data_IF_977858816025
#
_entry.id   IF_977858816025
#
_cell.length_a   1.000
_cell.length_b   1.000
_cell.length_c   1.000
_cell.angle_alpha   90.00
_cell.angle_beta   90.00
_cell.angle_gamma   90.00
#
_symmetry.space_group_name_H-M   'P 1'
#
loop_
_entity.id
_entity.type
_entity.pdbx_description
1 polymer ?
#
# COMPACT_ATOMS: atom_id res chain seq x y z
N UNK A 1 0.32 -15.06 33.46
CA UNK A 1 -0.73 -14.23 32.97
C UNK A 1 -0.72 -15.03 31.95
N UNK A 2 -2.76 -14.37 31.28
CA UNK A 2 -2.89 -15.05 29.87
C UNK A 2 -2.56 -13.77 29.26
N UNK A 3 -2.00 -14.20 28.04
CA UNK A 3 -1.16 -13.15 27.21
C UNK A 3 -2.32 -12.14 26.60
N UNK A 4 -2.23 -10.94 26.84
CA UNK A 4 -2.94 -9.76 26.83
C UNK A 4 -3.49 -9.48 25.43
N UNK A 5 -4.73 -9.66 25.26
CA UNK A 5 -5.16 -9.30 23.70
C UNK A 5 -4.89 -8.43 22.73
N UNK A 6 -4.19 -8.99 22.05
CA UNK A 6 -3.82 -7.24 21.19
C UNK A 6 -4.78 -6.80 20.25
N UNK A 7 -5.35 -5.35 20.46
CA UNK A 7 -6.98 -5.18 19.46
C UNK A 7 -6.61 -3.65 19.08
N UNK A 8 -5.84 -3.13 18.56
CA UNK A 8 -5.60 -1.91 18.38
C UNK A 8 -4.75 -2.35 16.78
N UNK A 9 -4.70 -1.63 15.95
CA UNK A 9 -3.48 -2.17 14.37
C UNK A 9 -2.56 -1.50 15.29
N UNK A 10 -1.45 -1.88 14.83
CA UNK A 10 -1.38 -2.95 13.42
C UNK A 10 -1.74 -4.27 14.61
N UNK A 11 -2.10 -5.21 13.34
CA UNK A 11 -2.30 -6.78 14.33
C UNK A 11 -1.52 -7.71 14.22
N UNK A 12 -1.28 -8.76 14.64
CA UNK A 12 0.00 -9.82 14.23
C UNK A 12 0.14 -10.45 13.00
N UNK A 13 -1.93 -10.76 12.08
CA UNK A 13 -1.93 -11.53 11.20
C UNK A 13 -2.17 -9.95 10.29
N UNK A 14 -1.88 -9.26 9.45
CA UNK A 14 -2.22 -8.80 8.64
C UNK A 14 -2.29 -8.79 6.73
N UNK A 15 -2.66 -8.35 6.21
CA UNK A 15 -2.74 -8.59 4.69
C UNK A 15 -2.74 -6.84 4.27
N UNK A 16 -2.62 -6.74 2.89
CA UNK A 16 -2.42 -5.31 2.14
C UNK A 16 -3.57 -5.15 1.28
N UNK A 17 -4.58 -5.86 2.13
CA UNK A 17 -5.98 -4.19 1.06
C UNK A 17 -6.51 -5.46 0.79
N UNK A 18 -5.64 -5.56 -1.19
CA UNK A 18 -6.61 -5.75 -2.12
C UNK A 18 -6.51 -7.92 -2.08
N UNK A 19 -7.76 -8.22 -2.62
CA UNK A 19 -8.35 -9.51 -2.71
C UNK A 19 -8.59 -10.00 -3.94
N UNK A 20 -8.41 -11.09 -4.02
CA UNK A 20 -8.63 -11.65 -5.30
C UNK A 20 -10.92 -11.28 -5.87
N UNK A 21 -10.63 -10.81 -6.59
CA UNK A 21 -12.59 -10.70 -7.05
C UNK A 21 -12.98 -11.84 -7.70
N UNK A 22 -13.95 -11.92 -7.94
CA UNK A 22 -15.37 -12.96 -8.32
C UNK A 22 -15.14 -12.88 -9.79
N UNK A 23 -15.51 -14.18 -10.36
CA UNK A 23 -15.69 -13.92 -11.78
C UNK A 23 -16.61 -13.06 -12.39
N UNK A 24 -18.10 -13.55 -11.12
CA UNK A 24 -19.06 -12.71 -11.95
C UNK A 24 -19.10 -10.99 -11.68
N UNK A 25 -17.98 -10.18 -10.46
CA UNK A 25 -17.81 -9.16 -10.50
C UNK A 25 -17.04 -8.83 -11.60
N UNK A 26 -15.31 -9.55 -12.05
CA UNK A 26 -14.99 -9.25 -13.15
C UNK A 26 -16.04 -8.84 -14.61
N UNK A 27 -16.90 -9.65 -14.62
CA UNK A 27 -17.69 -9.51 -15.98
C UNK A 27 -18.46 -8.81 -15.82
N UNK A 28 -19.02 -8.53 -14.67
CA UNK A 28 -19.99 -7.15 -14.22
C UNK A 28 -19.49 -5.62 -14.74
N UNK A 29 -18.40 -5.76 -13.97
CA UNK A 29 -17.72 -4.70 -14.76
C UNK A 29 -17.00 -4.39 -15.96
N UNK A 30 -16.51 -5.33 -16.55
CA UNK A 30 -16.47 -4.81 -18.03
C UNK A 30 -17.89 -4.54 -18.60
N UNK A 31 -18.81 -5.57 -18.57
CA UNK A 31 -20.58 -5.15 -19.22
C UNK A 31 -20.91 -3.60 -18.64
N UNK A 32 -20.46 -3.12 -17.46
CA UNK A 32 -20.61 -1.42 -16.82
C UNK A 32 -20.05 -0.65 -17.89
N UNK A 33 -18.36 -0.82 -18.09
CA UNK A 33 -17.68 -0.09 -19.13
C UNK A 33 -18.40 -0.26 -20.42
N UNK A 34 -18.98 -1.52 -20.93
CA UNK A 34 -19.80 -1.42 -22.06
C UNK A 34 -21.30 -0.81 -22.25
N UNK A 35 -21.53 -0.30 -21.11
CA UNK A 35 -22.48 -0.03 -20.83
C UNK A 35 -24.30 -0.70 -20.90
N UNK A 36 -24.02 -2.34 -20.83
CA UNK A 36 -24.82 -3.30 -20.73
C UNK A 36 -25.19 -3.71 -19.54
N UNK A 37 -24.67 -2.96 -18.27
CA UNK A 37 -25.86 -2.71 -17.24
C UNK A 37 -25.51 -1.31 -16.56
N UNK A 38 -26.63 -1.30 -15.03
CA UNK A 38 -26.63 -0.07 -14.56
C UNK A 38 -25.48 0.27 -13.61
N UNK A 39 -25.24 1.68 -13.10
CA UNK A 39 -23.94 1.71 -11.85
C UNK A 39 -24.79 0.93 -10.63
N UNK A 40 -26.62 0.59 -10.42
CA UNK A 40 -27.08 -0.22 -9.42
C UNK A 40 -26.76 -1.16 -9.56
N UNK A 41 -26.72 -2.29 -10.80
CA UNK A 41 -26.31 -3.42 -11.18
C UNK A 41 -24.82 -3.98 -10.69
N UNK A 42 -24.07 -3.09 -10.79
CA UNK A 42 -22.96 -3.07 -10.24
C UNK A 42 -22.76 -2.76 -9.26
N UNK A 43 -23.10 -1.82 -7.77
CA UNK A 43 -23.37 -1.39 -6.68
C UNK A 43 -23.78 -3.02 -6.40
N UNK A 44 -24.41 -3.34 -6.59
CA UNK A 44 -25.71 -4.78 -5.86
C UNK A 44 -23.98 -6.02 -5.74
N UNK A 45 -23.56 -6.56 -7.16
CA UNK A 45 -22.19 -6.90 -6.86
C UNK A 45 -21.49 -7.14 -6.18
N UNK A 46 -20.96 -5.72 -6.12
CA UNK A 46 -19.92 -4.84 -5.35
C UNK A 46 -20.08 -5.36 -3.91
N UNK A 47 -21.62 -4.79 -3.59
CA UNK A 47 -22.36 -5.11 -2.40
C UNK A 47 -21.95 -6.28 -1.86
N UNK A 48 -22.58 -7.22 -2.76
CA UNK A 48 -22.75 -8.63 -2.45
C UNK A 48 -21.14 -9.30 -2.19
N UNK A 49 -20.11 -9.07 -3.30
CA UNK A 49 -18.67 -9.77 -2.86
C UNK A 49 -17.66 -8.82 -1.86
N UNK A 50 -17.85 -7.48 -1.43
CA UNK A 50 -17.28 -7.27 -0.41
C UNK A 50 -17.84 -7.78 1.01
N UNK A 51 -19.35 -8.14 0.97
CA UNK A 51 -19.39 -8.78 1.98
C UNK A 51 -19.15 -9.90 2.46
N UNK A 52 -19.01 -10.68 1.31
CA UNK A 52 -18.70 -12.00 1.27
C UNK A 52 -17.13 -12.30 1.45
N UNK A 53 -16.39 -11.46 1.24
CA UNK A 53 -14.88 -11.30 1.07
C UNK A 53 -14.13 -10.51 2.78
N UNK A 54 -15.61 -9.91 3.39
CA UNK A 54 -15.42 -9.72 4.42
C UNK A 54 -15.60 -10.69 5.74
N UNK A 55 -16.32 -11.54 5.67
CA UNK A 55 -16.96 -12.42 5.95
C UNK A 55 -15.83 -13.63 5.82
N UNK A 56 -15.06 -13.62 4.68
CA UNK A 56 -13.91 -14.56 4.49
C UNK A 56 -13.10 -14.60 5.56
N UNK A 57 -12.53 -13.00 5.41
CA UNK A 57 -11.54 -12.25 6.22
C UNK A 57 -11.83 -12.97 7.72
N UNK A 58 -12.97 -12.67 8.52
CA UNK A 58 -13.27 -12.72 9.89
C UNK A 58 -13.40 -14.41 9.87
N UNK A 59 -13.80 -15.39 9.08
CA UNK A 59 -13.73 -16.74 9.50
C UNK A 59 -12.13 -17.27 9.34
N UNK A 60 -11.14 -16.18 8.80
CA UNK A 60 -9.80 -16.82 8.78
C UNK A 60 -8.81 -16.24 10.19
N UNK A 61 -9.61 -15.05 10.98
CA UNK A 61 -9.07 -14.84 12.12
C UNK A 61 -8.55 -13.40 12.09
N UNK A 62 -8.88 -12.55 11.12
CA UNK A 62 -8.26 -11.50 10.42
C UNK A 62 -9.40 -10.44 11.47
N UNK A 63 -8.30 -9.41 11.79
CA UNK A 63 -9.17 -8.02 12.90
C UNK A 63 -8.91 -6.75 11.78
N UNK A 64 -8.08 -6.84 11.20
CA UNK A 64 -7.56 -5.60 9.81
C UNK A 64 -8.66 -5.72 8.90
N UNK A 65 -9.70 -5.87 8.19
CA UNK A 65 -10.81 -6.45 7.45
C UNK A 65 -11.03 -4.92 6.42
N UNK A 66 -10.67 -5.43 5.20
CA UNK A 66 -10.48 -4.81 3.75
C UNK A 66 -12.10 -5.22 3.17
N UNK A 67 -12.20 -4.03 2.44
CA UNK A 67 -13.52 -4.37 1.53
C UNK A 67 -12.63 -5.53 0.06
N UNK A 68 -11.51 -5.32 0.29
CA UNK A 68 -10.65 -6.23 -0.97
C UNK A 68 -10.29 -5.11 -2.30
N UNK A 69 -10.47 -3.83 -2.38
CA UNK A 69 -10.60 -3.22 -3.11
C UNK A 69 -11.17 -3.42 -4.50
N UNK A 70 -12.57 -4.13 -4.13
CA UNK A 70 -13.34 -4.30 -5.20
C UNK A 70 -14.02 -3.81 -5.93
N UNK A 71 -14.17 -2.16 -5.60
CA UNK A 71 -14.58 -0.71 -6.25
C UNK A 71 -13.85 -0.56 -7.21
N UNK A 72 -12.05 -0.90 -7.52
CA UNK A 72 -11.26 0.06 -8.09
C UNK A 72 -10.71 -1.02 -8.68
N UNK A 73 -10.44 -0.62 -10.22
CA UNK A 73 -9.75 -0.92 -11.30
C UNK A 73 -8.28 -1.68 -10.92
N UNK A 74 -7.24 -0.38 -10.08
CA UNK A 74 -6.27 -0.33 -9.89
C UNK A 74 -6.40 0.47 -8.58
N UNK A 75 -5.14 -0.21 -7.43
CA UNK A 75 -4.70 0.33 -6.40
C UNK A 75 -4.82 1.88 -6.00
N UNK A 76 -5.03 2.49 -6.81
CA UNK A 76 -4.72 4.34 -6.71
C UNK A 76 -5.90 5.00 -7.13
N UNK A 77 -6.78 3.93 -7.93
CA UNK A 77 -8.35 4.65 -8.51
C UNK A 77 -9.79 5.40 -8.13
N UNK A 78 -9.18 5.00 -6.46
CA UNK A 78 -10.45 5.79 -6.23
C UNK A 78 -10.03 7.82 -5.50
N UNK A 79 -8.65 7.92 -5.32
CA UNK A 79 -8.54 9.48 -4.41
C UNK A 79 -8.87 10.27 -5.84
N UNK A 80 -8.10 9.90 -6.84
CA UNK A 80 -8.13 11.06 -8.01
C UNK A 80 -9.99 11.37 -8.48
N UNK A 81 -10.77 10.99 -8.19
CA UNK A 81 -11.79 11.52 -8.35
C UNK A 81 -12.56 12.35 -7.40
N UNK A 82 -12.27 12.13 -6.32
CA UNK A 82 -12.20 13.05 -5.33
C UNK A 82 -11.85 14.50 -5.13
N UNK A 83 -11.02 14.88 -6.56
CA UNK A 83 -9.67 15.79 -6.65
C UNK A 83 -10.24 16.90 -8.13
N UNK A 84 -10.28 17.94 -7.52
CA UNK A 84 -10.36 18.99 -8.85
C UNK A 84 -8.71 18.79 -9.18
N UNK A 85 -8.40 18.92 -10.60
CA UNK A 85 -6.98 19.66 -10.99
C UNK A 85 -6.34 18.26 -11.26
N UNK A 86 -7.31 17.00 -11.16
CA UNK A 86 -6.27 15.82 -11.62
C UNK A 86 -7.42 15.22 -12.85
N UNK A 87 -7.05 13.90 -13.51
CA UNK A 87 -7.60 14.00 -14.90
C UNK A 87 -7.01 12.20 -15.06
N UNK A 88 -7.70 11.58 -15.22
CA UNK A 88 -7.38 9.82 -15.68
C UNK A 88 -7.31 10.16 -16.90
N UNK A 89 -6.01 9.46 -17.61
CA UNK A 89 -6.08 9.08 -19.31
C UNK A 89 -5.56 8.00 -19.67
N UNK A 90 -5.71 7.29 -20.48
CA UNK A 90 -5.45 6.32 -21.27
C UNK A 90 -4.17 6.15 -21.96
N UNK A 91 -3.88 7.24 -22.86
CA UNK A 91 -2.94 7.41 -23.97
C UNK A 91 -1.91 8.52 -23.80
N UNK A 92 -1.29 8.81 -22.63
CA UNK A 92 -0.22 9.46 -22.50
C UNK A 92 0.88 9.28 -23.01
N UNK A 93 1.61 10.23 -23.74
CA UNK A 93 2.93 9.63 -24.42
C UNK A 93 3.80 9.92 -23.49
N UNK A 94 4.69 8.11 -24.15
CA UNK A 94 5.59 7.83 -22.98
C UNK A 94 6.90 9.00 -22.87
N UNK A 95 6.70 10.09 -23.24
CA UNK A 95 8.32 10.66 -23.20
C UNK A 95 7.73 11.56 -22.07
N UNK A 96 6.68 11.77 -21.50
CA UNK A 96 6.38 11.95 -20.40
C UNK A 96 7.23 11.78 -18.81
N UNK A 97 6.90 10.31 -19.06
CA UNK A 97 7.72 9.10 -17.96
C UNK A 97 9.37 9.48 -18.18
N UNK A 98 9.72 8.66 -16.63
CA UNK A 98 11.04 8.73 -16.82
C UNK A 98 11.41 7.19 -16.82
N UNK A 99 12.22 6.92 -18.14
CA UNK A 99 12.09 5.23 -18.16
C UNK A 99 12.80 4.25 -17.72
N UNK A 100 13.72 4.92 -16.47
CA UNK A 100 14.10 4.13 -15.72
C UNK A 100 13.34 4.42 -14.00
N UNK A 101 12.27 4.95 -14.03
CA UNK A 101 11.54 4.55 -12.98
C UNK A 101 10.69 3.35 -13.17
N UNK A 102 10.63 2.58 -11.68
CA UNK A 102 10.92 0.61 -12.30
C UNK A 102 9.16 0.46 -12.31
N UNK A 103 8.26 0.72 -12.23
CA UNK A 103 6.98 0.59 -13.50
C UNK A 103 7.15 0.80 -14.66
N UNK A 104 7.18 1.92 -15.10
CA UNK A 104 7.42 2.76 -16.48
C UNK A 104 8.61 1.92 -17.11
N UNK A 105 9.72 1.30 -16.88
CA UNK A 105 10.75 0.57 -16.97
C UNK A 105 10.47 -0.85 -17.05
N UNK A 106 9.84 -1.70 -16.55
CA UNK A 106 8.72 -2.73 -16.05
C UNK A 106 8.00 -3.15 -17.52
N UNK A 107 6.92 -1.73 -17.77
CA UNK A 107 5.91 -2.09 -18.86
C UNK A 107 6.28 -1.80 -20.11
N UNK A 108 7.87 -0.73 -20.93
CA UNK A 108 8.90 -0.50 -21.77
C UNK A 108 9.07 -1.65 -22.21
N UNK A 109 10.03 -2.50 -21.07
CA UNK A 109 10.40 -4.16 -21.48
C UNK A 109 9.24 -4.60 -21.74
N UNK A 110 8.34 -4.96 -21.35
CA UNK A 110 7.61 -6.11 -21.50
C UNK A 110 6.48 -5.41 -23.33
N UNK A 111 6.55 -3.97 -23.42
CA UNK A 111 6.23 -3.57 -24.70
C UNK A 111 5.34 -3.29 -24.94
N UNK A 112 4.52 -2.95 -23.60
CA UNK A 112 3.31 -2.39 -23.23
C UNK A 112 3.72 -0.55 -23.14
N UNK A 113 2.45 0.27 -23.67
CA UNK A 113 2.79 1.69 -23.32
C UNK A 113 2.20 1.97 -22.05
N UNK A 114 3.27 2.76 -20.87
CA UNK A 114 3.03 3.12 -19.88
C UNK A 114 1.55 4.12 -19.83
N UNK A 115 0.61 3.77 -20.18
CA UNK A 115 -0.44 4.44 -21.07
C UNK A 115 -1.84 5.24 -19.92
N UNK A 116 -1.80 4.25 -18.77
CA UNK A 116 -3.19 4.58 -17.76
C UNK A 116 -2.15 5.35 -16.96
N UNK A 117 -2.84 6.49 -16.66
CA UNK A 117 -2.09 7.76 -15.36
C UNK A 117 -3.15 8.55 -14.90
N UNK A 118 -2.77 9.49 -14.11
CA UNK A 118 -3.56 10.59 -13.43
C UNK A 118 -2.48 11.41 -13.87
N UNK A 119 -3.11 12.97 -14.53
CA UNK A 119 -2.35 13.68 -14.99
C UNK A 119 -2.86 14.81 -13.92
N UNK A 120 -2.14 16.08 -13.33
CA UNK A 120 -2.30 16.84 -13.36
C UNK A 120 -2.66 17.82 -13.88
N UNK A 121 -3.60 18.85 -14.12
CA UNK A 121 -4.16 19.61 -15.26
C UNK A 121 -5.00 21.02 -14.42
N UNK A 122 -5.05 21.13 -13.14
CA UNK A 122 -5.37 22.15 -12.69
C UNK A 122 -4.88 22.67 -11.15
N UNK A 123 -5.13 23.52 -10.38
CA UNK A 123 -4.74 23.73 -8.88
C UNK A 123 -5.76 22.35 -8.23
N UNK A 124 -4.45 21.80 -7.69
CA UNK A 124 -5.36 20.41 -6.86
C UNK A 124 -5.99 21.14 -5.93
N UNK A 125 -7.70 21.09 -5.73
CA UNK A 125 -8.44 20.69 -4.15
C UNK A 125 -9.14 19.05 -4.10
N UNK A 126 -9.39 18.83 -2.86
CA UNK A 126 -10.53 17.68 -2.40
C UNK A 126 -11.94 18.44 -2.27
N UNK A 127 -12.64 17.66 -3.41
CA UNK A 127 -14.11 18.04 -3.31
C UNK A 127 -15.16 16.99 -2.57
N UNK A 128 -14.44 16.11 -2.39
CA UNK A 128 -15.42 14.98 -1.23
C UNK A 128 -14.68 13.76 -1.78
N UNK A 129 -15.07 13.04 -0.35
CA UNK A 129 -13.98 10.98 -0.27
C UNK A 129 -15.20 10.16 -0.95
N UNK A 130 -14.47 9.37 -2.10
CA UNK A 130 -14.84 8.48 -2.64
C UNK A 130 -14.89 7.58 -1.81
N UNK A 131 -13.37 6.99 -0.92
CA UNK A 131 -13.34 6.20 0.03
C UNK A 131 -14.47 5.96 0.74
N UNK A 132 -15.22 6.93 1.62
CA UNK A 132 -16.04 7.00 2.50
C UNK A 132 -17.32 6.31 2.13
N UNK A 133 -17.95 6.03 0.82
CA UNK A 133 -18.55 5.09 0.55
C UNK A 133 -18.12 3.81 0.82
N UNK A 134 -16.98 3.42 0.14
CA UNK A 134 -16.42 2.19 0.64
C UNK A 134 -16.87 1.53 1.31
N UNK A 135 -15.49 2.46 2.51
CA UNK A 135 -15.71 2.29 3.98
C UNK A 135 -17.03 2.56 4.50
N UNK A 136 -18.23 3.53 4.35
CA UNK A 136 -19.35 3.04 4.96
C UNK A 136 -20.09 1.73 4.89
N UNK A 137 -20.07 1.27 3.55
CA UNK A 137 -20.51 -0.04 3.28
C UNK A 137 -20.05 -1.20 4.30
N UNK A 138 -18.52 -1.03 3.83
CA UNK A 138 -18.06 -2.17 4.39
C UNK A 138 -17.78 -1.90 6.20
N UNK A 139 -17.93 -0.89 6.87
CA UNK A 139 -18.69 -0.68 8.18
C UNK A 139 -20.01 -1.60 8.53
N UNK A 140 -20.63 -1.16 7.19
CA UNK A 140 -22.69 -1.66 7.62
C UNK A 140 -22.31 -3.21 7.77
N UNK A 141 -21.31 -4.45 7.28
CA UNK A 141 -21.25 -5.34 7.13
C UNK A 141 -20.41 -6.15 8.42
N UNK A 142 -20.31 -5.67 9.14
CA UNK A 142 -19.19 -5.98 10.43
C UNK A 142 -20.35 -5.12 11.68
N UNK A 143 -19.82 -5.62 12.89
CA UNK A 143 -20.27 -4.98 13.90
C UNK A 143 -19.93 -4.08 14.45
N UNK A 144 -20.39 -3.21 15.12
CA UNK A 144 -19.88 -1.72 15.60
C UNK A 144 -18.47 -1.58 16.17
N UNK A 145 -18.13 -2.23 17.43
CA UNK A 145 -16.85 -2.58 18.10
C UNK A 145 -15.62 -2.96 17.29
N UNK A 146 -16.10 -3.49 15.87
CA UNK A 146 -15.27 -3.75 15.17
C UNK A 146 -14.69 -2.75 14.02
N UNK A 147 -15.47 -1.88 13.78
CA UNK A 147 -15.38 -0.61 12.70
C UNK A 147 -14.13 0.16 13.08
N UNK A 148 -13.62 0.10 14.22
CA UNK A 148 -11.66 0.80 14.20
C UNK A 148 -11.00 0.15 13.72
N UNK A 149 -10.96 -1.17 13.46
CA UNK A 149 -10.23 -1.97 13.21
C UNK A 149 -10.37 -2.09 11.23
N UNK A 150 -11.56 -1.73 10.73
CA UNK A 150 -11.46 -1.89 9.55
C UNK A 150 -10.00 -1.37 8.86
N UNK A 151 -9.20 -1.59 7.78
CA UNK A 151 -8.46 -1.16 6.94
C UNK A 151 -9.16 -0.57 5.56
N UNK A 152 -9.05 0.67 5.86
CA UNK A 152 -8.57 1.34 4.31
C UNK A 152 -7.65 1.47 3.21
N UNK A 153 -7.11 1.17 1.82
CA UNK A 153 -6.02 1.72 1.59
C UNK A 153 -6.04 2.74 0.33
N UNK A 154 -5.01 3.61 0.85
CA UNK A 154 -4.89 4.97 0.02
C UNK A 154 -3.77 4.82 -1.57
N UNK A 155 -4.02 5.23 -2.19
CA UNK A 155 -2.48 5.74 -2.73
C UNK A 155 -1.63 6.80 -1.85
N UNK A 156 -0.09 6.66 -1.89
CA UNK A 156 0.75 7.44 -1.88
C UNK A 156 0.52 8.81 -2.42
N UNK A 157 0.80 9.90 -1.58
CA UNK A 157 1.01 11.12 -1.94
C UNK A 157 1.85 11.85 -3.10
N UNK A 158 3.02 11.03 -2.60
CA UNK A 158 3.83 10.93 -3.97
C UNK A 158 3.87 10.08 -5.51
N UNK A 159 2.64 9.33 -5.16
CA UNK A 159 2.57 8.56 -6.44
C UNK A 159 2.22 9.65 -7.69
N UNK A 160 1.37 10.68 -7.40
CA UNK A 160 1.55 11.44 -8.57
C UNK A 160 2.79 12.21 -9.01
N UNK A 161 4.02 12.21 -8.73
CA UNK A 161 5.24 13.06 -9.30
C UNK A 161 6.28 11.97 -9.40
N UNK A 162 6.93 11.11 -9.15
CA UNK A 162 7.87 10.13 -9.28
C UNK A 162 8.43 9.98 -10.53
N UNK A 163 7.18 9.36 -11.21
CA UNK A 163 7.15 8.84 -12.50
C UNK A 163 7.22 9.75 -13.59
N UNK A 164 7.24 10.86 -13.72
CA UNK A 164 7.10 12.06 -14.37
C UNK A 164 8.72 12.55 -14.55
N UNK A 165 9.04 12.64 -15.99
CA UNK A 165 10.14 13.62 -15.96
C UNK A 165 10.34 14.86 -15.09
N UNK A 166 11.26 15.60 -15.22
CA UNK A 166 11.22 16.82 -14.09
C UNK A 166 10.62 17.73 -15.13
N UNK A 167 9.66 18.81 -14.36
CA UNK A 167 8.43 20.03 -15.01
C UNK A 167 7.31 19.25 -16.10
N UNK A 168 6.93 17.65 -15.78
CA UNK A 168 6.20 17.38 -16.20
C UNK A 168 4.82 16.45 -15.05
N UNK A 169 5.11 16.85 -14.17
CA UNK A 169 4.54 16.03 -13.50
C UNK A 169 3.04 17.39 -13.19
N UNK A 170 2.82 18.48 -13.24
CA UNK A 170 1.93 19.45 -13.41
C UNK A 170 2.38 20.62 -14.06
N UNK A 171 1.26 21.39 -14.97
CA UNK A 171 1.72 22.37 -15.88
C UNK A 171 2.16 23.83 -15.14
N UNK A 172 3.55 23.98 -15.64
CA UNK A 172 4.07 25.25 -14.87
C UNK A 172 3.40 26.50 -14.72
N UNK A 173 1.90 26.99 -15.65
CA UNK A 173 1.32 27.95 -15.39
C UNK A 173 0.12 27.35 -14.33
N UNK A 174 0.10 26.68 -13.70
CA UNK A 174 -0.71 25.93 -12.35
C UNK A 174 -0.05 26.12 -10.94
N UNK A 175 1.40 25.31 -10.76
CA UNK A 175 2.29 25.74 -9.79
C UNK A 175 3.38 25.95 -10.35
N UNK A 176 4.13 26.70 -9.83
CA UNK A 176 5.73 27.47 -9.91
C UNK A 176 6.56 26.30 -10.01
N UNK A 177 6.81 25.64 -8.86
CA UNK A 177 7.45 24.20 -7.75
C UNK A 177 6.78 23.22 -7.33
N UNK A 178 7.83 22.36 -7.00
CA UNK A 178 7.46 21.01 -6.37
C UNK A 178 6.74 21.31 -5.07
N UNK A 179 7.21 21.74 -4.25
CA UNK A 179 6.63 22.75 -2.59
C UNK A 179 5.54 23.11 -3.16
N UNK A 180 4.78 23.65 -4.30
CA UNK A 180 3.57 24.08 -4.31
C UNK A 180 2.60 23.21 -4.41
N UNK A 181 3.27 22.35 -5.81
CA UNK A 181 2.56 20.87 -6.13
C UNK A 181 2.13 20.27 -4.78
N UNK A 182 2.88 19.81 -3.91
CA UNK A 182 3.58 18.70 -2.84
C UNK A 182 2.34 19.31 -1.51
N UNK A 183 2.08 20.98 -1.36
CA UNK A 183 1.60 21.75 -0.31
C UNK A 183 -0.30 21.48 -0.98
N UNK A 184 -0.53 21.44 -1.94
CA UNK A 184 -2.16 21.20 -2.40
C UNK A 184 -2.20 19.19 -2.38
N UNK A 185 -1.11 18.69 -2.64
CA UNK A 185 -1.51 17.51 -2.51
C UNK A 185 -1.88 16.97 -0.68
N UNK A 186 -0.83 17.14 -0.13
CA UNK A 186 -1.06 17.48 1.17
C UNK A 186 -2.24 17.80 1.81
N UNK A 187 -2.56 19.07 0.98
CA UNK A 187 -4.25 19.37 1.94
C UNK A 187 -4.91 18.57 1.60
N UNK A 188 -5.00 18.32 0.19
CA UNK A 188 -6.11 17.17 0.11
C UNK A 188 -6.10 15.79 0.76
N UNK A 189 -5.12 15.12 0.60
CA UNK A 189 -4.95 14.07 1.77
C UNK A 189 -5.35 14.40 3.12
N UNK A 190 -4.59 15.76 3.98
CA UNK A 190 -5.64 16.27 4.99
C UNK A 190 -6.41 15.93 5.10
N UNK A 191 -7.60 16.34 3.98
CA UNK A 191 -8.87 16.61 3.91
C UNK A 191 -9.52 15.30 3.95
N UNK A 192 -9.23 13.99 2.99
CA UNK A 192 -9.47 13.04 2.81
C UNK A 192 -9.39 12.17 4.09
N UNK A 193 -8.26 11.96 4.66
CA UNK A 193 -8.05 11.54 6.23
C UNK A 193 -9.05 11.46 7.31
N UNK A 194 -9.71 13.29 6.89
CA UNK A 194 -10.63 13.85 8.41
C UNK A 194 -12.34 13.24 7.69
N UNK A 195 -12.61 13.48 6.52
CA UNK A 195 -13.65 12.48 6.01
C UNK A 195 -13.85 10.70 6.59
N UNK A 196 -12.61 10.47 6.27
CA UNK A 196 -12.43 8.91 6.56
C UNK A 196 -12.61 8.55 8.10
N UNK A 197 -11.91 9.82 8.92
CA UNK A 197 -12.37 9.63 10.58
C UNK A 197 -13.76 10.02 11.19
N UNK A 198 -14.53 11.00 10.09
CA UNK A 198 -16.01 11.54 10.05
C UNK A 198 -16.60 10.15 10.40
N UNK A 199 -16.06 9.51 9.49
CA UNK A 199 -17.16 8.37 8.87
C UNK A 199 -16.54 6.90 9.98
N UNK A 200 -15.95 7.31 10.59
CA UNK A 200 -15.18 6.04 11.67
C UNK A 200 -14.16 5.68 11.51
N UNK A 201 -13.65 5.62 10.41
CA UNK A 201 -12.13 4.81 9.92
C UNK A 201 -11.44 5.59 10.77
N UNK A 202 -10.37 4.39 11.69
CA UNK A 202 -8.99 4.34 12.52
C UNK A 202 -8.12 3.96 12.22
N UNK A 203 -7.68 3.28 10.73
CA UNK A 203 -6.82 2.20 10.27
C UNK A 203 -6.96 2.75 9.11
N UNK A 204 -6.13 3.45 8.79
CA UNK A 204 -5.08 3.69 6.80
C UNK A 204 -3.79 3.26 6.68
N UNK A 205 -3.94 2.62 5.89
CA UNK A 205 -2.53 2.45 4.70
C UNK A 205 -2.40 3.15 3.74
N UNK A 206 -1.48 3.85 3.58
CA UNK A 206 -0.67 4.32 2.00
C UNK A 206 -0.13 2.62 1.70
N UNK A 207 -0.31 2.75 -0.26
CA UNK A 207 0.24 1.93 -0.84
C UNK A 207 1.00 2.91 -1.42
N UNK A 208 2.64 2.00 -1.23
CA UNK A 208 4.11 3.40 -2.12
C UNK A 208 4.85 1.85 -2.64
N UNK A 209 4.51 1.80 -3.78
CA UNK A 209 6.10 1.84 -4.73
C UNK A 209 6.95 2.78 -4.71
N UNK A 210 6.90 4.04 -4.65
CA UNK A 210 7.74 4.73 -4.82
C UNK A 210 8.70 4.93 -3.96
N UNK A 211 8.52 5.09 -2.54
CA UNK A 211 9.51 4.77 -1.67
C UNK A 211 10.81 3.45 -1.98
N UNK A 212 10.16 2.57 -2.20
CA UNK A 212 10.93 1.27 -2.38
C UNK A 212 11.45 1.67 -3.98
N UNK A 213 11.28 2.36 -4.70
CA UNK A 213 11.93 2.56 -5.67
C UNK A 213 13.74 3.29 -5.79
N UNK A 214 13.53 3.80 -4.69
CA UNK A 214 14.96 4.34 -4.10
C UNK A 214 16.00 3.40 -4.13
N UNK A 215 15.77 1.92 -3.24
CA UNK A 215 16.14 0.75 -3.52
C UNK A 215 16.60 -0.08 -4.57
N UNK A 216 16.30 0.40 -5.43
CA UNK A 216 16.78 0.31 -6.96
C UNK A 216 17.90 0.39 -7.70
N UNK A 217 19.01 -0.07 -8.07
CA UNK A 217 20.68 0.38 -8.13
C UNK A 217 19.99 1.53 -9.67
N UNK A 218 19.19 0.11 -10.77
CA UNK A 218 18.91 0.66 -11.63
C UNK A 218 18.36 2.03 -12.04
N UNK A 219 17.44 2.31 -11.15
CA UNK A 219 16.60 3.77 -11.01
C UNK A 219 17.67 4.91 -10.53
N UNK A 220 18.31 4.31 -9.64
CA UNK A 220 19.33 5.48 -9.36
C UNK A 220 20.92 5.58 -10.14
N UNK A 221 20.78 4.57 -11.13
CA UNK A 221 22.41 4.87 -11.88
C UNK A 221 20.94 5.97 -12.56
N UNK A 222 19.76 5.70 -13.76
CA UNK A 222 19.25 6.51 -14.58
C UNK A 222 18.98 8.29 -14.00
N UNK A 223 18.59 8.42 -12.71
CA UNK A 223 18.32 9.19 -12.09
C UNK A 223 19.84 9.84 -12.52
N UNK A 224 20.82 9.87 -11.72
CA UNK A 224 22.08 10.41 -11.70
C UNK A 224 22.48 10.62 -13.29
N UNK A 225 22.08 10.13 -14.42
CA UNK A 225 22.45 10.30 -15.50
C UNK A 225 21.54 10.89 -16.69
N UNK A 226 20.45 11.43 -15.89
CA UNK A 226 19.35 12.17 -16.39
C UNK A 226 19.75 13.39 -16.14
N UNK A 227 19.83 14.87 -17.43
CA UNK A 227 20.51 15.82 -17.23
C UNK A 227 18.89 16.69 -16.85
N UNK A 228 18.19 16.32 -16.81
CA UNK A 228 16.54 17.27 -16.48
C UNK A 228 16.28 16.87 -15.11
N UNK A 229 16.88 16.18 -14.24
CA UNK A 229 17.04 16.08 -12.80
C UNK A 229 17.65 17.47 -12.16
N UNK A 230 16.85 18.19 -11.58
CA UNK A 230 17.20 19.27 -10.85
C UNK A 230 17.77 18.86 -8.89
N UNK A 231 17.46 17.97 -9.19
CA UNK A 231 17.67 17.24 -7.58
C UNK A 231 18.32 15.71 -7.55
N UNK A 232 19.24 15.58 -6.83
CA UNK A 232 20.02 14.14 -6.64
C UNK A 232 18.45 13.38 -6.37
N UNK A 233 18.70 12.38 -5.87
CA UNK A 233 17.64 10.91 -5.72
C UNK A 233 17.43 11.35 -4.28
N UNK A 234 18.46 11.00 -3.27
CA UNK A 234 18.11 11.69 -1.56
C UNK A 234 17.81 12.39 -1.53
N UNK A 235 17.94 13.77 -2.36
CA UNK A 235 17.09 14.94 -2.15
C UNK A 235 15.56 14.87 -2.19
N UNK A 236 15.06 14.19 -3.24
CA UNK A 236 14.18 13.88 -3.81
C UNK A 236 13.14 13.01 -2.54
N UNK A 237 14.04 11.72 -2.45
CA UNK A 237 13.70 11.18 -1.08
C UNK A 237 13.32 11.76 -0.07
N UNK A 238 14.16 13.00 0.45
CA UNK A 238 13.49 13.88 1.59
C UNK A 238 12.35 14.40 1.80
N UNK A 239 12.11 15.56 0.05
CA UNK A 239 10.83 15.76 0.05
C UNK A 239 9.77 14.59 0.26
N UNK A 240 9.69 13.72 -0.19
CA UNK A 240 8.98 12.92 -0.16
C UNK A 240 8.26 12.31 1.47
N UNK A 241 9.56 12.08 2.20
CA UNK A 241 9.65 12.06 3.37
C UNK A 241 8.58 13.11 4.03
N UNK A 242 8.97 14.84 3.40
CA UNK A 242 8.25 15.88 4.02
C UNK A 242 6.82 15.93 3.77
N UNK A 243 6.62 15.38 2.26
CA UNK A 243 5.25 15.54 1.88
C UNK A 243 4.04 14.46 2.54
N UNK A 244 4.57 13.07 2.60
CA UNK A 244 4.08 12.21 3.82
C UNK A 244 3.54 12.84 5.28
N UNK A 245 5.13 13.68 5.50
CA UNK A 245 4.81 14.38 6.88
C UNK A 245 3.81 15.20 7.02
N UNK A 246 3.70 16.33 5.80
CA UNK A 246 2.46 17.12 5.96
C UNK A 246 1.51 16.95 5.61
N UNK A 247 0.99 15.61 5.13
CA UNK A 247 -0.30 14.94 4.54
C UNK A 247 -0.75 14.33 5.88
N UNK A 248 0.46 13.69 6.60
CA UNK A 248 -0.50 13.27 7.88
C UNK A 248 -0.75 14.09 9.42
N UNK A 249 -0.07 15.10 8.74
CA UNK A 249 0.47 16.28 10.11
C UNK A 249 -1.10 16.69 10.63
N UNK A 250 -2.03 16.75 10.21
CA UNK A 250 -3.23 16.83 11.09
C UNK A 250 -4.28 15.58 11.45
N UNK A 251 -3.52 14.63 11.11
CA UNK A 251 -4.69 13.18 11.49
C UNK A 251 -4.93 13.04 13.24
N UNK A 252 -6.19 12.70 13.38
CA UNK A 252 -6.27 12.60 14.41
C UNK A 252 -5.52 11.37 15.20
N UNK A 253 -5.55 11.53 16.56
CA UNK A 253 -4.59 10.76 17.36
C UNK A 253 -4.52 9.64 17.42
N UNK A 254 -6.11 9.03 17.44
CA UNK A 254 -6.19 8.08 17.44
C UNK A 254 -7.00 7.25 16.12
N UNK A 255 -5.98 7.69 15.21
CA UNK A 255 -5.81 6.99 13.99
C UNK A 255 -4.88 6.84 13.50
N UNK A 256 -4.42 5.21 13.18
CA UNK A 256 -3.70 4.31 12.94
C UNK A 256 -3.07 4.39 11.28
N UNK A 257 -1.83 5.24 11.06
CA UNK A 257 -1.13 5.14 9.41
C UNK A 257 -0.30 3.90 9.54
N UNK A 258 -0.36 3.41 8.65
CA UNK A 258 0.51 2.49 7.79
C UNK A 258 1.20 3.05 6.77
N UNK A 259 1.96 2.37 6.16
CA UNK A 259 2.89 2.64 4.90
C UNK A 259 3.36 1.16 4.40
N UNK A 260 2.53 0.82 3.15
CA UNK A 260 2.70 -0.54 2.46
C UNK A 260 4.14 -0.37 1.32
N UNK A 261 5.13 -0.67 1.75
CA UNK A 261 6.58 -0.53 0.40
C UNK A 261 6.52 -1.52 -0.39
N UNK A 262 5.56 -1.14 -1.52
CA UNK A 262 5.38 -2.36 -2.61
C UNK A 262 6.91 -2.17 -3.94
N UNK A 263 6.91 -3.21 -4.02
CA UNK A 263 8.37 -3.39 -4.89
C UNK A 263 7.87 -3.69 -6.49
N UNK A 264 6.38 -3.82 -6.54
CA UNK A 264 5.36 -4.01 -7.95
C UNK A 264 4.71 -5.17 -7.49
N UNK A 265 3.66 -5.21 -8.07
CA UNK A 265 2.51 -6.26 -8.14
C UNK A 265 1.79 -5.72 -9.69
N UNK A 266 1.79 -6.44 -10.75
CA UNK A 266 1.42 -6.40 -11.36
C UNK A 266 0.85 -7.77 -12.52
N UNK A 267 0.44 -7.81 -13.56
CA UNK A 267 -0.37 -8.73 -14.41
C UNK A 267 0.80 -10.19 -14.74
N UNK A 268 0.38 -10.94 -14.44
CA UNK A 268 1.43 -12.10 -14.42
C UNK A 268 2.49 -12.29 -13.45
N UNK A 269 2.01 -11.82 -12.02
CA UNK A 269 2.70 -11.62 -11.28
C UNK A 269 4.01 -10.83 -10.80
N UNK A 270 4.39 -9.95 -11.49
CA UNK A 270 5.23 -9.08 -11.88
C UNK A 270 5.59 -8.51 -10.62
N UNK A 271 7.37 -8.31 -10.51
CA UNK A 271 7.19 -6.91 -9.36
C UNK A 271 8.47 -6.34 -10.69
N UNK A 272 8.42 -4.94 -9.89
CA UNK A 272 9.24 -4.00 -10.64
C UNK A 272 10.46 -3.31 -10.32
N UNK A 273 11.14 -3.22 -8.89
CA UNK A 273 11.94 -2.96 -8.14
C UNK A 273 12.63 -4.04 -7.54
N UNK A 274 13.97 -4.02 -7.57
CA UNK A 274 14.88 -5.38 -6.63
C UNK A 274 15.60 -4.10 -5.50
N UNK A 275 16.27 -4.22 -4.52
CA UNK A 275 17.50 -3.68 -3.54
C UNK A 275 16.99 -4.07 -2.55
N UNK A 276 17.70 -4.05 -1.49
CA UNK A 276 17.77 -4.12 0.22
C UNK A 276 16.94 -2.70 0.54
N UNK A 277 16.91 -2.47 1.87
CA UNK A 277 16.23 -1.40 2.48
C UNK A 277 17.36 -0.51 2.85
N UNK A 278 18.43 -0.84 3.01
CA UNK A 278 19.44 -0.46 3.43
C UNK A 278 20.11 1.21 3.34
N UNK A 279 19.05 1.84 1.86
CA UNK A 279 19.66 2.55 1.92
C UNK A 279 19.05 3.74 2.24
N UNK A 280 17.70 3.22 2.74
CA UNK A 280 16.51 4.36 2.75
C UNK A 280 16.13 4.06 4.66
N UNK A 281 16.74 3.03 4.74
CA UNK A 281 16.31 2.61 6.33
C UNK A 281 16.21 3.91 7.05
N UNK A 282 17.33 4.61 7.25
CA UNK A 282 17.58 5.55 8.70
C UNK A 282 16.54 6.77 8.24
N UNK A 283 16.34 7.41 7.49
CA UNK A 283 15.39 8.24 7.09
C UNK A 283 13.83 7.50 7.07
N UNK A 284 13.64 6.90 6.18
CA UNK A 284 12.51 6.03 6.59
C UNK A 284 11.91 5.90 7.58
N UNK A 285 13.04 5.14 8.51
CA UNK A 285 11.98 4.65 10.02
C UNK A 285 12.01 5.72 10.94
N UNK A 286 13.08 6.77 10.86
CA UNK A 286 13.38 7.81 11.95
C UNK A 286 13.03 9.31 11.63
N UNK A 287 12.01 9.60 10.02
CA UNK A 287 11.82 10.79 10.25
C UNK A 287 10.47 11.03 9.44
N UNK A 288 9.61 9.66 8.55
CA UNK A 288 8.56 9.14 8.42
C UNK A 288 7.82 9.28 9.66
N UNK A 289 6.47 9.85 9.69
CA UNK A 289 5.53 9.86 11.03
C UNK A 289 4.66 8.89 11.30
N UNK A 290 4.53 7.59 10.06
CA UNK A 290 3.41 6.83 10.50
C UNK A 290 3.91 5.47 11.51
N UNK A 291 2.81 5.19 11.89
CA UNK A 291 3.12 3.60 13.17
C UNK A 291 3.60 2.43 12.63
N UNK A 292 3.10 2.50 11.52
CA UNK A 292 3.59 1.26 11.39
C UNK A 292 4.13 0.66 9.62
N UNK A 293 5.05 0.08 8.97
CA UNK A 293 5.98 0.14 7.67
C UNK A 293 5.53 -1.86 7.52
N UNK A 294 4.64 -1.80 6.47
CA UNK A 294 4.10 -3.05 5.92
C UNK A 294 5.34 -3.48 4.77
N UNK A 295 6.73 -4.01 4.77
CA UNK A 295 7.79 -4.47 4.09
C UNK A 295 7.61 -5.57 3.72
N UNK A 296 8.30 -5.59 2.23
CA UNK A 296 8.49 -7.02 1.63
C UNK A 296 9.36 -8.05 1.70
N UNK A 297 9.58 -8.82 2.35
CA UNK A 297 10.84 -9.87 2.46
C UNK A 297 10.50 -11.36 2.64
N UNK A 298 9.20 -11.48 1.05
CA UNK A 298 9.11 -12.65 0.71
C UNK A 298 10.13 -13.47 -0.17
N UNK A 299 11.31 -12.86 -1.10
CA UNK A 299 12.51 -13.07 -1.54
C UNK A 299 13.45 -12.57 -1.39
N UNK A 300 14.82 -12.85 -1.95
CA UNK A 300 16.03 -12.44 -1.58
C UNK A 300 16.13 -11.03 -2.24
N UNK A 301 15.54 -10.52 -3.68
CA UNK A 301 15.58 -9.30 -4.02
C UNK A 301 15.03 -8.39 -2.79
N UNK A 302 14.56 -8.22 -1.61
CA UNK A 302 14.03 -7.20 -0.81
C UNK A 302 15.50 -7.18 0.21
N UNK A 303 16.66 -7.75 -0.09
CA UNK A 303 17.55 -7.78 0.78
C UNK A 303 17.19 -8.34 1.96
N UNK A 304 17.81 -8.05 3.02
CA UNK A 304 17.84 -9.21 4.66
C UNK A 304 17.15 -7.81 5.35
N UNK A 305 17.21 -8.84 6.71
CA UNK A 305 16.76 -7.60 8.23
C UNK A 305 17.64 -6.59 8.57
N UNK A 306 19.00 -6.49 8.40
CA UNK A 306 19.68 -5.53 8.94
C UNK A 306 19.31 -4.28 8.87
N UNK A 307 18.33 -3.14 7.71
CA UNK A 307 17.77 -2.24 8.06
C UNK A 307 17.02 -1.70 9.11
N UNK A 308 16.66 -3.20 9.71
CA UNK A 308 15.53 -3.14 10.50
C UNK A 308 16.06 -2.94 12.09
N UNK A 309 17.13 -2.50 12.13
CA UNK A 309 18.19 -2.00 13.51
C UNK A 309 17.91 -0.40 13.66
N UNK A 310 17.34 0.34 12.06
CA UNK A 310 16.72 1.43 12.51
C UNK A 310 15.76 1.74 12.92
N UNK A 311 14.75 0.85 12.57
CA UNK A 311 13.09 0.59 13.92
C UNK A 311 12.97 1.39 14.78
N UNK A 312 12.66 2.47 15.55
CA UNK A 312 12.42 3.25 16.30
C UNK A 312 11.39 2.14 17.27
N UNK A 313 11.42 2.26 18.80
CA UNK A 313 10.50 1.49 19.51
C UNK A 313 9.29 1.35 19.63
N UNK A 314 8.99 3.00 19.01
CA UNK A 314 7.68 3.70 19.31
C UNK A 314 6.76 3.33 17.58
N UNK A 315 7.43 2.54 16.98
CA UNK A 315 6.99 2.21 15.39
C UNK A 315 7.23 0.37 15.27
N UNK A 316 5.98 0.27 14.33
CA UNK A 316 5.56 -1.21 14.22
C UNK A 316 6.67 -1.55 12.97
N UNK A 317 6.57 -2.78 11.97
CA UNK A 317 6.45 -3.80 11.27
C UNK A 317 5.85 -4.55 11.23
N UNK A 318 5.35 -4.86 9.75
CA UNK A 318 4.73 -5.81 9.04
C UNK A 318 5.85 -6.22 8.17
N UNK A 319 5.95 -7.99 8.35
CA UNK A 319 6.75 -8.68 7.44
C UNK A 319 6.17 -9.18 6.53
N UNK A 320 5.84 -8.74 5.50
CA UNK A 320 6.04 -9.70 4.13
C UNK A 320 6.26 -10.97 4.06
N UNK A 321 6.66 -11.84 4.41
CA UNK A 321 7.24 -12.83 4.10
C UNK A 321 6.70 -14.26 3.16
N UNK A 322 5.42 -14.08 3.23
CA UNK A 322 4.22 -14.97 2.49
C UNK A 322 4.51 -14.37 0.84
N UNK A 323 4.45 -14.90 0.14
CA UNK A 323 3.88 -14.29 -1.52
C UNK A 323 2.85 -14.55 -1.78
N UNK A 324 2.32 -13.59 -2.15
CA UNK A 324 0.76 -13.38 -3.12
C UNK A 324 1.09 -13.80 -4.23
N UNK A 325 2.09 -14.04 -5.03
CA UNK A 325 2.37 -14.33 -6.51
C UNK A 325 2.07 -15.55 -6.69
N UNK A 326 2.11 -16.73 -6.19
CA UNK A 326 2.11 -17.91 -6.52
C UNK A 326 1.55 -18.89 -5.46
N UNK A 327 0.67 -19.72 -5.85
CA UNK A 327 -0.12 -21.15 -4.47
C UNK A 327 0.50 -21.48 -4.29
N UNK A 328 1.68 -21.85 -4.47
CA UNK A 328 2.76 -22.93 -3.58
C UNK A 328 3.16 -22.27 -2.19
N UNK A 329 2.84 -22.98 -0.80
CA UNK A 329 2.96 -22.52 0.60
C UNK A 329 4.37 -22.79 0.63
N UNK A 330 4.50 -21.54 1.73
CA UNK A 330 5.80 -21.69 2.26
C UNK A 330 5.93 -22.18 3.42
N UNK A 331 7.20 -22.84 3.88
CA UNK A 331 7.41 -24.17 5.21
C UNK A 331 6.95 -22.79 6.26
N UNK A 332 5.92 -23.24 6.90
CA UNK A 332 5.82 -22.52 8.31
C UNK A 332 6.42 -22.10 9.40
N UNK A 333 7.69 -23.12 9.30
CA UNK A 333 8.70 -23.19 10.71
C UNK A 333 9.82 -21.90 10.25
N UNK A 334 9.89 -22.39 8.77
CA UNK A 334 11.08 -21.32 7.95
C UNK A 334 10.54 -19.99 7.96
N UNK A 335 9.37 -20.06 7.74
CA UNK A 335 8.91 -18.30 8.04
C UNK A 335 8.94 -17.53 9.41
N UNK A 336 8.30 -18.71 10.43
CA UNK A 336 8.63 -18.37 11.99
C UNK A 336 10.23 -18.23 12.43
N UNK A 337 10.81 -19.06 11.79
CA UNK A 337 12.25 -18.50 11.89
C UNK A 337 12.86 -17.09 11.34
N UNK A 338 12.39 -16.85 10.00
CA UNK A 338 12.73 -15.84 9.22
C UNK A 338 12.00 -14.01 10.18
N UNK A 339 10.93 -14.54 10.95
CA UNK A 339 10.46 -13.59 11.51
C UNK A 339 10.96 -13.14 12.88
N UNK A 340 11.64 -14.31 13.75
CA UNK A 340 12.71 -14.38 14.55
C UNK A 340 13.60 -13.52 14.44
N UNK A 341 14.50 -13.82 13.21
CA UNK A 341 15.38 -13.50 12.56
C UNK A 341 15.48 -11.89 12.58
N UNK A 342 14.37 -11.34 11.70
CA UNK A 342 14.11 -10.11 12.14
C UNK A 342 14.33 -9.33 13.42
N UNK A 343 13.42 -9.78 14.20
CA UNK A 343 13.10 -9.00 15.15
C UNK A 343 14.79 -9.37 16.06
N UNK A 344 15.68 -10.15 15.67
CA UNK A 344 17.01 -9.99 16.41
C UNK A 344 17.50 -8.62 16.42
N UNK A 345 17.68 -7.95 15.25
CA UNK A 345 17.90 -6.68 14.18
C UNK A 345 17.37 -5.72 15.35
N UNK A 346 16.04 -5.39 15.42
CA UNK A 346 15.54 -4.63 15.90
C UNK A 346 16.13 -4.54 17.66
N UNK A 347 16.01 -6.02 18.08
CA UNK A 347 16.85 -5.87 19.48
C UNK A 347 17.93 -5.63 19.10
N UNK A 348 18.38 -5.51 18.74
CA UNK A 348 20.05 -5.45 18.43
C UNK A 348 20.36 -3.88 18.46
N UNK A 349 19.25 -3.33 17.31
CA UNK A 349 19.36 -2.14 16.78
C UNK A 349 19.04 -0.94 18.03
N UNK A 350 18.20 -1.48 19.04
CA UNK A 350 17.96 -0.33 20.02
C UNK A 350 17.73 -1.01 21.52
N UNK A 351 19.27 -2.08 21.55
CA UNK A 351 19.59 -2.55 22.71
C UNK A 351 18.61 -2.93 23.55
N UNK A 352 17.40 -3.67 23.39
CA UNK A 352 16.52 -4.37 23.56
C UNK A 352 16.29 -5.80 23.72
N UNK A 353 15.49 -6.62 24.33
CA UNK A 353 15.04 -8.34 24.37
C UNK A 353 14.93 -8.36 23.04
N UNK A 354 14.42 -9.38 23.18
CA UNK A 354 14.12 -10.27 21.59
C UNK A 354 12.95 -10.63 21.72
N UNK A 355 11.61 -10.49 23.05
CA UNK A 355 10.50 -10.54 23.48
C UNK A 355 9.78 -9.01 23.30
N UNK A 356 10.48 -7.89 23.73
CA UNK A 356 10.27 -6.40 23.64
C UNK A 356 10.38 -6.52 22.00
N UNK A 357 11.42 -6.52 20.98
CA UNK A 357 11.61 -6.79 19.64
C UNK A 357 9.99 -6.83 18.85
N UNK A 358 9.72 -8.47 19.60
CA UNK A 358 8.77 -9.59 18.82
C UNK A 358 7.55 -8.21 19.35
N UNK A 359 7.18 -7.48 20.02
CA UNK A 359 6.10 -6.21 20.35
C UNK A 359 5.76 -5.67 19.28
N UNK A 360 7.10 -5.37 18.27
CA UNK A 360 7.10 -4.27 17.05
C UNK A 360 6.27 -4.83 16.05
N UNK A 361 6.50 -6.21 16.00
CA UNK A 361 6.30 -7.08 14.57
C UNK A 361 5.07 -7.44 14.97
N UNK A 362 4.96 -8.25 12.94
CA UNK A 362 3.69 -8.62 12.54
C UNK A 362 3.75 -9.21 11.47
N UNK A 363 3.22 -10.16 10.64
CA UNK A 363 2.99 -10.97 9.36
C UNK A 363 1.98 -10.89 8.45
N UNK A 364 2.72 -10.86 7.35
CA UNK A 364 1.47 -10.75 6.09
C UNK A 364 2.33 -11.34 4.98
N UNK A 365 1.11 -11.62 3.89
CA UNK A 365 1.56 -11.33 2.47
C UNK A 365 2.35 -10.44 2.29
N UNK A 366 3.65 -10.60 1.35
CA UNK A 366 4.35 -9.42 0.86
C UNK A 366 3.70 -8.20 0.04
N UNK A 367 2.63 -8.44 -0.88
CA UNK A 367 1.71 -7.84 -1.25
C UNK A 367 0.49 -8.14 -1.04
N UNK A 368 -0.78 -7.18 -1.75
CA UNK A 368 -2.36 -7.51 -2.17
C UNK A 368 -2.36 -8.63 -3.18
N UNK A 369 -3.02 -9.76 -3.32
CA UNK A 369 -3.11 -10.40 -4.12
C UNK A 369 -3.87 -9.51 -5.15
N UNK A 370 -4.59 -8.88 -5.57
CA UNK A 370 -5.12 -8.27 -6.94
C UNK A 370 -4.87 -6.55 -7.01
N UNK A 371 -3.86 -6.12 -6.99
CA UNK A 371 -3.58 -4.67 -6.48
C UNK A 371 -3.63 -4.13 -8.33
N UNK A 372 -4.25 -5.03 -9.10
CA UNK A 372 -4.94 -4.51 -10.60
C UNK A 372 -6.02 -5.65 -10.77
N UNK A 373 -7.15 -4.62 -11.55
CA UNK A 373 -8.34 -5.48 -11.58
C UNK A 373 -8.27 -7.63 -12.07
N UNK A 374 -6.92 -7.60 -12.54
CA UNK A 374 -6.75 -8.95 -13.58
C UNK A 374 -6.21 -10.27 -12.04
N UNK A 375 -5.83 -9.80 -11.35
CA UNK A 375 -5.15 -10.15 -9.62
C UNK A 375 -3.99 -10.86 -10.19
N UNK A 376 -3.05 -11.48 -8.76
CA UNK A 376 -2.34 -12.05 -9.56
C UNK A 376 -2.33 -13.70 -9.77
N UNK A 377 -0.94 -14.11 -10.42
CA UNK A 377 -1.27 -15.88 -10.88
C UNK A 377 -1.52 -16.82 -9.47
N UNK A 378 -2.68 -16.43 -9.20
CA UNK A 378 -3.15 -17.24 -8.14
C UNK A 378 -4.80 -17.64 -7.78
N UNK A 379 -4.95 -18.36 -7.53
CA UNK A 379 -6.60 -18.84 -7.86
C UNK A 379 -6.91 -18.12 -6.27
N UNK A 380 -8.92 -18.22 -5.65
CA UNK A 380 -8.79 -17.65 -4.79
C UNK A 380 -9.06 -19.15 -3.58
N UNK A 381 -8.69 -20.53 -3.68
CA UNK A 381 -8.13 -21.72 -2.90
C UNK A 381 -6.66 -21.15 -2.49
N UNK A 382 -6.39 -20.91 -3.29
CA UNK A 382 -4.57 -20.75 -3.12
C UNK A 382 -4.40 -19.48 -2.23
N UNK A 383 -5.24 -18.39 -2.46
CA UNK A 383 -5.26 -17.04 -1.84
C UNK A 383 -5.66 -17.40 -0.28
N UNK A 384 -6.76 -17.77 -0.53
CA UNK A 384 -6.90 -18.20 1.05
C UNK A 384 -6.24 -18.92 1.80
N UNK A 385 -5.60 -19.92 1.11
CA UNK A 385 -4.13 -20.76 1.83
C UNK A 385 -2.88 -19.75 2.01
N UNK A 386 -2.88 -18.87 1.16
CA UNK A 386 -1.99 -18.23 2.02
C UNK A 386 -2.21 -17.48 3.35
N UNK A 387 -3.01 -16.90 3.37
CA UNK A 387 -3.69 -15.66 4.09
C UNK A 387 -4.28 -16.84 5.33
N UNK A 388 -4.69 -18.04 5.52
CA UNK A 388 -4.71 -18.91 6.46
C UNK A 388 -2.96 -19.38 7.14
N UNK A 389 -2.08 -19.29 6.47
CA UNK A 389 -0.72 -19.37 6.43
C UNK A 389 -0.18 -18.76 7.65
N UNK A 390 -0.06 -17.40 6.83
CA UNK A 390 -0.31 -16.05 7.64
C UNK A 390 -0.67 -15.71 8.95
N UNK A 391 -2.13 -16.13 8.77
CA UNK A 391 -2.64 -16.23 10.87
C UNK A 391 -1.98 -17.39 11.47
N UNK A 392 -1.51 -18.47 10.84
CA UNK A 392 -1.14 -19.78 11.54
C UNK A 392 0.17 -19.12 12.59
N UNK A 393 0.92 -18.67 11.01
CA UNK A 393 2.34 -18.14 11.56
C UNK A 393 2.58 -17.20 12.95
N UNK A 394 1.21 -16.25 12.79
CA UNK A 394 1.20 -15.47 13.54
C UNK A 394 0.71 -16.18 15.39
N UNK A 395 -0.48 -16.79 14.85
CA UNK A 395 -0.99 -18.11 15.80
C UNK A 395 0.36 -18.42 17.01
N UNK A 396 1.02 -19.10 16.31
CA UNK A 396 2.51 -19.96 16.77
C UNK A 396 3.63 -19.17 17.25
N UNK A 397 3.84 -17.83 16.88
CA UNK A 397 4.64 -16.83 17.63
C UNK A 397 3.54 -15.90 18.66
N UNK A 398 2.49 -15.70 18.54
CA UNK A 398 2.11 -14.58 19.71
C UNK A 398 0.44 -15.27 19.77
N UNK A 399 0.30 -16.73 20.87
CA UNK A 399 -0.76 -17.14 21.29
C UNK A 399 -2.01 -16.52 22.02
N UNK A 400 -2.88 -16.24 21.07
CA UNK A 400 -4.09 -15.55 21.74
C UNK A 400 -4.14 -14.26 21.26
N UNK A 401 -2.97 -13.53 20.26
CA UNK A 401 -3.08 -12.16 19.88
C UNK A 401 -3.80 -12.03 18.27
N UNK A 402 -4.68 -11.11 18.24
CA UNK A 402 -5.14 -10.88 16.92
C UNK A 402 -4.45 -10.17 16.07
#
# INVERSE_FOLDING_TARGET
>A
MAPQLHRNPPFRAEHLGSLLRTEELLKTKTAFENGEVSEAQLDAIENKDVKEVAETQKKLGYAAISDGEYRRHMFWGSFFPGLEGFEEVSDVDADVFRPYAPDVAAFLEAGHKPGETVICTGKIKHVGSTYTKEFKYLASVVPPEEVKNLKITLAAPNWYHLRYKEGKAYPKEVYSSDEEYFGDIAKAVQAELQELYDVGCRNVQFDDPNLAYFCSEKMLAGWKEDPLNVRSADETFEQYIKLYNDSISKRPADMHIGVHLCRGNFVGSRHFSEGGYDRIATKLFKELNVDTYYLEYDTPRAGGFEPLKELPTHKNVILGVVTSKFAALEDKEEMKKRVYDAAKFIAEGNNISLEEALNQVGVSPQCGFASHREGNAIDRDGMIAKLKLVREIANDIWPGQL
#
